data_IF_840418034119
#
_entry.id   IF_840418034119
#
_cell.length_a   1.000
_cell.length_b   1.000
_cell.length_c   1.000
_cell.angle_alpha   90.00
_cell.angle_beta   90.00
_cell.angle_gamma   90.00
#
_symmetry.space_group_name_H-M   'P 1'
#
loop_
_entity.id
_entity.type
_entity.pdbx_description
1 polymer ?
#
# COMPACT_ATOMS: atom_id res chain seq x y z
N UNK A 1 -8.18 -12.74 5.79
CA UNK A 1 -8.42 -13.51 6.70
C UNK A 1 -8.26 -15.07 6.55
N UNK A 2 -7.20 -15.54 7.59
CA UNK A 2 -6.67 -16.90 7.28
C UNK A 2 -7.40 -17.90 7.75
N UNK A 3 -8.20 -17.90 8.44
CA UNK A 3 -9.77 -18.82 9.06
C UNK A 3 -10.46 -18.75 8.04
N UNK A 4 -10.65 -17.93 6.62
CA UNK A 4 -11.27 -18.12 5.37
C UNK A 4 -10.61 -18.26 4.19
N UNK A 5 -9.24 -18.18 4.06
CA UNK A 5 -8.40 -17.92 3.02
C UNK A 5 -7.03 -18.15 3.48
N UNK A 6 -6.84 -19.56 3.46
CA UNK A 6 -5.41 -19.97 4.34
C UNK A 6 -4.40 -19.43 3.09
N UNK A 7 -4.37 -19.91 2.15
CA UNK A 7 -3.67 -19.06 1.07
C UNK A 7 -3.77 -18.08 0.70
N UNK A 8 -2.35 -17.28 0.97
CA UNK A 8 -2.21 -15.95 0.40
C UNK A 8 -1.45 -15.79 -1.07
N UNK A 9 -1.69 -15.13 -1.75
CA UNK A 9 -1.30 -14.85 -3.29
C UNK A 9 -0.38 -14.08 -2.80
N UNK A 10 1.01 -14.49 -3.89
CA UNK A 10 2.40 -13.88 -4.13
C UNK A 10 2.43 -13.46 -4.88
N UNK A 11 1.98 -13.12 -5.78
CA UNK A 11 1.87 -12.64 -7.86
C UNK A 11 0.32 -12.80 -7.87
N UNK A 12 0.62 -11.81 -9.20
CA UNK A 12 -0.70 -11.54 -9.89
C UNK A 12 -1.52 -12.71 -10.21
N UNK A 13 -0.82 -13.84 -10.74
CA UNK A 13 -1.26 -14.88 -11.05
C UNK A 13 -2.12 -15.99 -10.38
N UNK A 14 -1.41 -15.93 -9.10
CA UNK A 14 -2.18 -16.37 -7.69
C UNK A 14 -2.95 -15.48 -7.12
N UNK A 15 -3.26 -14.27 -7.21
CA UNK A 15 -3.79 -13.73 -6.99
C UNK A 15 -4.98 -13.14 -8.23
N UNK A 16 -4.76 -13.61 -9.27
CA UNK A 16 -6.30 -14.60 -10.10
C UNK A 16 -7.12 -15.57 -9.54
N UNK A 17 -6.16 -16.45 -9.12
CA UNK A 17 -6.89 -17.59 -8.95
C UNK A 17 -7.72 -17.84 -7.16
N UNK A 18 -7.11 -16.86 -6.20
CA UNK A 18 -7.70 -16.23 -5.72
C UNK A 18 -8.73 -15.37 -5.37
N UNK A 19 -8.97 -14.52 -6.56
CA UNK A 19 -10.33 -14.52 -7.06
C UNK A 19 -10.87 -15.07 -7.48
N UNK A 20 -10.69 -15.99 -8.47
CA UNK A 20 -11.51 -16.83 -9.07
C UNK A 20 -12.01 -18.04 -7.53
N UNK A 21 -11.43 -18.55 -7.01
CA UNK A 21 -11.52 -19.04 -5.65
C UNK A 21 -12.77 -18.15 -4.39
N UNK A 22 -12.39 -17.04 -4.15
CA UNK A 22 -13.22 -16.41 -3.74
C UNK A 22 -14.13 -15.15 -4.20
N UNK A 23 -14.81 -15.59 -5.57
CA UNK A 23 -15.87 -14.66 -6.45
C UNK A 23 -16.57 -13.97 -5.84
N UNK A 24 -16.29 -12.65 -6.30
CA UNK A 24 -17.68 -11.35 -5.52
C UNK A 24 -17.31 -11.10 -4.14
N UNK A 25 -16.07 -11.47 -3.77
CA UNK A 25 -15.67 -11.12 -2.21
C UNK A 25 -13.97 -10.67 -2.04
N UNK A 26 -14.04 -10.26 -3.22
CA UNK A 26 -12.21 -9.33 -3.38
C UNK A 26 -12.89 -8.46 -4.35
N UNK A 27 -12.07 -7.09 -3.91
CA UNK A 27 -12.30 -5.97 -4.78
C UNK A 27 -11.00 -4.79 -4.29
N UNK A 28 -11.17 -3.55 -4.58
CA UNK A 28 -10.32 -2.37 -4.43
C UNK A 28 -10.57 -1.28 -4.10
N UNK A 29 -10.60 -0.35 -3.63
CA UNK A 29 -10.83 1.40 -3.78
C UNK A 29 -10.93 1.77 -5.64
N UNK A 30 -12.19 2.57 -5.52
CA UNK A 30 -12.11 2.87 -7.22
C UNK A 30 -11.06 3.97 -7.02
N UNK A 31 -10.55 4.18 -8.26
CA UNK A 31 -9.57 5.86 -8.78
C UNK A 31 -10.20 6.69 -8.97
N UNK A 32 -9.86 7.55 -8.35
CA UNK A 32 -8.35 7.91 -7.52
C UNK A 32 -7.92 7.95 -6.10
N UNK A 33 -8.97 7.01 -4.82
CA UNK A 33 -8.41 6.91 -3.83
C UNK A 33 -7.43 6.71 -4.13
N UNK A 34 -6.04 6.92 -3.38
CA UNK A 34 -4.82 6.79 -3.00
C UNK A 34 -4.51 5.36 -3.11
N UNK A 35 -5.18 4.49 -2.18
CA UNK A 35 -4.74 2.86 -1.82
C UNK A 35 -5.11 2.04 -3.02
N UNK A 36 -6.32 3.07 -3.34
CA UNK A 36 -6.99 1.80 -5.10
C UNK A 36 -6.19 2.12 -5.76
N UNK A 37 -5.52 3.53 -6.14
CA UNK A 37 -4.46 3.58 -7.10
C UNK A 37 -3.03 3.02 -6.83
N UNK A 38 -2.62 2.97 -5.92
CA UNK A 38 -0.91 2.33 -5.64
C UNK A 38 -1.67 0.89 -5.31
N UNK A 39 -2.94 -0.02 -5.46
CA UNK A 39 -3.17 -1.40 -5.99
C UNK A 39 -2.99 -1.68 -7.40
N UNK A 40 -3.80 -0.51 -8.24
CA UNK A 40 -3.69 -1.04 -9.45
C UNK A 40 -1.64 -0.50 -10.12
N UNK A 41 -1.52 0.56 -9.12
CA UNK A 41 0.24 0.65 -9.95
C UNK A 41 1.13 -0.46 -9.60
N UNK A 42 0.59 -1.48 -8.15
CA UNK A 42 1.83 -2.65 -8.15
C UNK A 42 1.04 -3.74 -8.84
N UNK A 43 -0.17 -3.88 -9.38
CA UNK A 43 -0.38 -4.63 -10.30
C UNK A 43 0.41 -4.19 -11.81
N UNK A 44 0.66 -3.24 -11.96
CA UNK A 44 1.12 -2.87 -13.10
C UNK A 44 2.80 -2.81 -13.29
N UNK A 45 2.61 -2.98 -12.06
CA UNK A 45 4.70 -3.05 -11.68
C UNK A 45 5.19 -5.12 -11.76
N UNK A 46 4.24 -5.78 -10.94
CA UNK A 46 4.10 -7.20 -11.18
C UNK A 46 4.14 -7.85 -12.51
N UNK A 47 3.47 -7.34 -13.18
CA UNK A 47 3.32 -7.64 -15.03
C UNK A 47 4.10 -7.03 -15.73
N UNK A 48 4.33 -6.16 -15.66
CA UNK A 48 5.42 -5.08 -16.37
C UNK A 48 6.68 -4.53 -16.42
N UNK A 49 7.05 -4.43 -14.48
CA UNK A 49 8.15 -4.44 -14.23
C UNK A 49 8.19 -2.66 -13.85
N UNK A 50 8.92 -2.20 -12.99
CA UNK A 50 8.80 -0.73 -12.38
C UNK A 50 9.78 -0.14 -13.26
N UNK A 51 11.32 -0.38 -13.73
CA UNK A 51 11.97 0.53 -14.42
C UNK A 51 11.91 0.58 -15.77
N UNK A 52 11.00 0.37 -16.48
CA UNK A 52 10.36 1.19 -17.66
C UNK A 52 9.83 2.55 -17.38
N UNK A 53 9.19 2.59 -16.07
CA UNK A 53 8.45 3.76 -15.75
C UNK A 53 9.31 4.93 -14.86
N UNK A 54 10.63 5.10 -14.78
CA UNK A 54 11.50 5.54 -13.92
C UNK A 54 10.97 7.01 -15.09
N UNK A 55 11.92 6.65 -16.08
CA UNK A 55 12.06 7.89 -17.31
C UNK A 55 11.21 7.86 -18.25
N UNK A 56 9.71 7.50 -18.15
CA UNK A 56 8.64 7.44 -19.07
C UNK A 56 8.49 9.17 -19.31
N UNK A 57 8.15 9.40 -20.36
CA UNK A 57 7.42 10.52 -20.89
C UNK A 57 5.96 10.36 -20.47
N UNK A 58 5.61 11.41 -20.31
CA UNK A 58 4.13 11.42 -19.46
C UNK A 58 2.81 12.07 -20.33
N UNK A 59 3.08 10.67 -21.82
CA UNK A 59 2.01 10.65 -22.45
C UNK A 59 1.24 9.64 -22.92
N UNK A 60 -0.15 10.07 -22.81
CA UNK A 60 -1.11 9.01 -22.79
C UNK A 60 -1.00 7.53 -23.39
N UNK A 61 -0.79 8.13 -24.80
CA UNK A 61 -0.19 6.64 -25.45
C UNK A 61 0.38 5.88 -24.93
N UNK A 62 1.68 6.14 -25.07
CA UNK A 62 2.73 5.53 -24.44
C UNK A 62 2.75 4.83 -23.51
N UNK A 63 1.77 5.67 -22.06
CA UNK A 63 1.71 4.83 -20.98
C UNK A 63 0.41 3.97 -21.04
N UNK A 64 -0.40 3.98 -21.73
CA UNK A 64 -1.60 3.09 -22.28
C UNK A 64 -0.74 2.27 -23.12
N UNK A 65 0.36 1.94 -23.92
CA UNK A 65 1.08 0.98 -24.44
C UNK A 65 1.57 -0.07 -23.48
N UNK A 66 2.72 0.51 -22.73
CA UNK A 66 3.48 0.20 -21.67
C UNK A 66 2.68 -0.54 -20.75
N UNK A 67 1.56 -0.47 -20.15
CA UNK A 67 0.36 -0.96 -19.52
C UNK A 67 -0.40 -1.71 -20.12
N UNK A 68 -0.87 -1.73 -21.49
CA UNK A 68 -1.71 -2.52 -21.47
C UNK A 68 -1.55 -4.39 -21.47
N UNK A 69 -0.60 -4.84 -20.96
CA UNK A 69 -0.56 -5.92 -20.30
C UNK A 69 -1.27 -5.82 -19.38
N UNK A 70 -1.19 -4.86 -17.87
CA UNK A 70 -2.11 -4.67 -16.58
C UNK A 70 -3.31 -4.40 -17.32
N UNK A 71 -3.72 -3.93 -18.08
CA UNK A 71 -5.05 -3.32 -18.24
C UNK A 71 -5.89 -4.50 -18.63
N UNK A 72 -5.45 -5.40 -19.67
CA UNK A 72 -5.87 -6.84 -19.94
C UNK A 72 -6.18 -7.81 -18.52
N UNK A 73 -5.30 -8.04 -17.91
CA UNK A 73 -5.40 -8.70 -16.19
C UNK A 73 -6.54 -8.28 -15.54
N UNK A 74 -6.43 -6.71 -15.66
CA UNK A 74 -7.28 -6.16 -14.57
C UNK A 74 -8.72 -6.29 -15.22
N UNK A 75 -8.69 -6.18 -16.52
CA UNK A 75 -10.30 -6.71 -17.41
C UNK A 75 -10.83 -8.58 -17.37
N UNK A 76 -9.79 -9.14 -17.57
CA UNK A 76 -10.11 -10.30 -16.85
C UNK A 76 -10.25 -10.33 -15.57
N UNK A 77 -10.09 -10.15 -14.52
CA UNK A 77 -9.86 -9.94 -12.89
C UNK A 77 -11.48 -9.63 -12.63
N UNK A 78 -11.70 -8.69 -13.82
CA UNK A 78 -13.32 -8.03 -13.16
C UNK A 78 -14.41 -9.30 -12.96
N UNK A 79 -14.65 -10.45 -13.91
CA UNK A 79 -16.02 -11.02 -13.64
C UNK A 79 -15.93 -11.68 -12.02
N UNK A 80 -14.45 -11.70 -11.20
CA UNK A 80 -14.29 -12.29 -10.26
C UNK A 80 -14.35 -11.71 -9.13
N UNK A 81 -14.44 -10.40 -9.15
CA UNK A 81 -14.57 -8.99 -8.19
C UNK A 81 -15.77 -8.62 -7.81
N UNK A 82 -15.76 -8.35 -6.87
CA UNK A 82 -17.07 -8.16 -6.08
C UNK A 82 -18.21 -6.95 -6.90
N UNK A 83 -18.98 -7.13 -7.06
CA UNK A 83 -20.05 -6.54 -8.36
C UNK A 83 -19.26 -6.36 -9.95
N UNK A 84 -18.78 -7.75 -10.34
CA UNK A 84 -18.30 -7.80 -11.47
C UNK A 84 -17.33 -7.10 -11.61
N UNK A 85 -16.55 -6.12 -10.91
CA UNK A 85 -15.94 -5.10 -11.14
C UNK A 85 -16.88 -4.13 -12.12
N UNK A 86 -17.89 -3.71 -12.17
CA UNK A 86 -18.59 -3.10 -12.49
C UNK A 86 -18.82 -1.33 -11.61
N UNK A 87 -18.75 -1.77 -10.92
CA UNK A 87 -18.47 -0.29 -9.35
C UNK A 87 -17.23 -0.88 -8.16
N UNK A 88 -17.14 -0.40 -7.41
CA UNK A 88 -15.80 -0.66 -6.63
C UNK A 88 -15.82 0.41 -5.38
N UNK A 89 -15.76 -0.04 -4.01
CA UNK A 89 -15.54 0.96 -3.28
C UNK A 89 -15.43 1.99 -3.09
N UNK A 90 -15.73 3.06 -2.59
CA UNK A 90 -15.35 4.61 -2.94
C UNK A 90 -14.25 4.96 -2.59
N UNK A 91 -13.66 4.52 -1.02
CA UNK A 91 -12.54 4.98 -0.48
C UNK A 91 -11.91 3.42 0.03
N UNK A 92 -10.77 3.86 0.90
CA UNK A 92 -10.33 2.51 1.66
C UNK A 92 -10.45 2.57 2.85
N UNK A 93 -11.67 3.22 3.12
CA UNK A 93 -12.44 3.28 4.64
C UNK A 93 -14.04 2.65 4.05
N UNK A 94 -14.33 2.62 2.98
CA UNK A 94 -15.37 1.65 2.51
C UNK A 94 -14.85 0.26 2.61
N UNK A 95 -13.63 0.29 1.99
CA UNK A 95 -12.95 -1.49 1.61
C UNK A 95 -12.67 -2.00 2.67
N UNK A 96 -12.34 -1.03 3.94
CA UNK A 96 -11.83 -1.64 5.61
C UNK A 96 -13.60 -1.69 6.02
N UNK A 97 -14.32 -1.57 6.17
CA UNK A 97 -15.74 -1.46 6.50
C UNK A 97 -16.43 -3.12 5.90
N UNK A 98 -16.22 -3.32 4.75
CA UNK A 98 -16.50 -4.09 3.77
C UNK A 98 -15.87 -5.41 4.66
N UNK A 99 -14.20 -5.70 4.40
CA UNK A 99 -13.83 -6.36 4.91
C UNK A 99 -13.74 -6.72 6.96
N UNK A 100 -14.05 -5.35 7.29
CA UNK A 100 -14.91 -6.05 9.26
C UNK A 100 -16.41 -6.91 9.16
N UNK A 101 -16.94 -6.18 8.18
CA UNK A 101 -18.85 -7.00 8.14
C UNK A 101 -18.29 -7.76 7.57
N UNK A 102 -17.55 -9.00 6.45
CA UNK A 102 -17.33 -10.26 6.18
C UNK A 102 -17.96 -10.46 4.54
N UNK A 103 -18.04 -8.98 4.31
CA UNK A 103 -18.46 -8.64 2.95
C UNK A 103 -17.64 -8.91 1.93
N UNK A 104 -16.34 -8.80 2.08
CA UNK A 104 -15.32 -9.18 1.36
C UNK A 104 -13.98 -9.96 2.26
N UNK A 105 -13.41 -10.47 1.45
CA UNK A 105 -11.93 -11.50 2.43
C UNK A 105 -11.17 -10.60 2.30
N UNK A 106 -10.61 -9.42 1.91
CA UNK A 106 -9.54 -9.30 1.46
C UNK A 106 -9.72 -7.56 1.63
N UNK A 107 -8.83 -6.42 2.58
CA UNK A 107 -8.66 -5.49 2.56
C UNK A 107 -7.50 -5.43 1.84
N UNK A 108 -7.15 -3.68 1.66
CA UNK A 108 -5.76 -3.17 0.63
C UNK A 108 -5.52 -1.90 1.63
N UNK A 109 -4.14 -1.86 2.40
CA UNK A 109 -3.92 -0.80 3.05
C UNK A 109 -2.39 -0.44 2.45
N UNK A 110 -2.38 1.08 2.40
CA UNK A 110 -0.92 1.77 2.50
C UNK A 110 -0.60 1.50 3.81
N UNK A 111 -0.98 1.56 4.94
CA UNK A 111 -0.25 1.52 6.29
C UNK A 111 0.04 0.04 6.91
N UNK A 112 1.36 -0.09 6.93
CA UNK A 112 2.44 -0.98 7.18
C UNK A 112 1.57 -1.97 7.98
N UNK A 113 1.07 -1.75 9.10
CA UNK A 113 0.48 -1.92 10.24
C UNK A 113 -0.79 -2.00 10.80
N UNK A 114 -1.53 -1.58 9.74
CA UNK A 114 -2.74 -1.37 9.84
C UNK A 114 -3.34 -2.78 10.29
N UNK A 115 -2.84 -3.98 9.91
CA UNK A 115 -3.66 -5.25 10.46
C UNK A 115 -3.54 -5.27 11.71
N UNK A 116 -2.49 -5.10 12.31
CA UNK A 116 -2.45 -5.43 13.94
C UNK A 116 -3.16 -4.23 14.67
N UNK A 117 -3.06 -2.75 14.33
CA UNK A 117 -3.67 -1.85 14.30
C UNK A 117 -5.18 -2.05 14.77
N UNK A 118 -5.92 -2.91 13.54
CA UNK A 118 -7.44 -3.22 13.46
C UNK A 118 -7.46 -4.46 14.29
N UNK A 119 -7.03 -5.45 14.09
CA UNK A 119 -6.90 -6.41 15.22
C UNK A 119 -7.05 -6.25 17.04
N UNK A 120 -6.09 -5.12 17.00
CA UNK A 120 -5.86 -4.55 18.60
C UNK A 120 -7.53 -3.86 19.11
N UNK A 121 -7.75 -3.24 17.96
CA UNK A 121 -9.16 -2.28 18.45
C UNK A 121 -10.23 -3.18 18.29
N UNK A 122 -10.52 -4.24 17.70
CA UNK A 122 -10.98 -5.36 17.47
C UNK A 122 -12.14 -5.07 16.05
N UNK A 123 -11.75 -4.45 15.33
CA UNK A 123 -12.12 -4.14 13.68
C UNK A 123 -12.21 -5.03 12.94
N UNK A 124 -11.33 -6.08 13.05
CA UNK A 124 -10.13 -7.13 12.12
C UNK A 124 -10.39 -8.52 13.41
N UNK A 125 -10.46 -9.74 12.54
CA UNK A 125 -10.32 -10.58 13.52
C UNK A 125 -8.72 -11.06 13.64
N UNK A 126 -8.82 -12.00 14.68
CA UNK A 126 -7.42 -12.40 15.60
C UNK A 126 -6.38 -13.13 13.91
N UNK A 127 -7.25 -13.51 13.04
CA UNK A 127 -6.92 -14.31 12.06
C UNK A 127 -6.32 -13.85 10.66
N UNK A 128 -6.60 -11.62 10.99
CA UNK A 128 -6.07 -11.55 9.87
C UNK A 128 -4.75 -11.23 9.25
N UNK A 129 -4.41 -11.37 8.65
CA UNK A 129 -3.09 -12.43 7.91
C UNK A 129 -2.58 -10.69 6.78
N UNK A 130 -1.27 -10.07 7.01
CA UNK A 130 -0.91 -8.89 5.86
C UNK A 130 -0.09 -9.44 5.35
N UNK A 131 -0.28 -9.65 4.19
CA UNK A 131 0.80 -10.28 2.59
C UNK A 131 1.48 -9.24 1.71
N UNK A 132 2.56 -9.35 0.99
CA UNK A 132 2.94 -8.69 0.28
C UNK A 132 3.46 -10.04 -1.36
N UNK A 133 3.24 -8.90 -2.16
CA UNK A 133 3.79 -9.65 -3.57
C UNK A 133 5.08 -10.01 -3.19
N UNK A 134 5.88 -11.31 -4.27
CA UNK A 134 7.51 -11.09 -4.03
C UNK A 134 8.10 -10.11 -5.13
N UNK A 135 7.67 -9.59 -5.76
CA UNK A 135 8.07 -8.54 -6.09
C UNK A 135 8.68 -7.34 -5.52
N UNK A 136 7.92 -7.62 -4.38
CA UNK A 136 7.85 -6.45 -3.97
C UNK A 136 6.47 -5.14 -4.31
N UNK A 137 6.31 -4.13 -3.21
CA UNK A 137 5.08 -3.57 -3.31
C UNK A 137 5.31 -2.08 -3.06
N UNK A 138 5.04 -0.69 -3.81
CA UNK A 138 5.37 0.57 -3.91
C UNK A 138 5.39 0.86 -2.23
N UNK A 139 6.29 1.26 -1.99
CA UNK A 139 6.91 2.26 -0.47
C UNK A 139 7.27 3.47 -0.94
N UNK A 140 6.56 4.54 0.15
CA UNK A 140 6.88 5.67 0.38
C UNK A 140 7.44 6.50 1.04
N UNK A 141 8.05 7.65 1.10
CA UNK A 141 8.76 8.35 2.49
C UNK A 141 8.01 9.78 2.37
N UNK A 142 7.61 9.63 3.42
CA UNK A 142 7.31 11.42 3.66
C UNK A 142 8.18 12.68 4.23
N UNK A 143 8.28 13.23 3.26
CA UNK A 143 8.98 14.51 3.70
C UNK A 143 8.40 15.76 4.23
N UNK A 144 9.45 16.50 5.12
CA UNK A 144 8.45 17.63 5.79
C UNK A 144 9.37 18.65 5.29
N UNK A 145 9.35 19.91 4.96
CA UNK A 145 9.75 21.33 4.22
C UNK A 145 9.50 22.35 4.91
N UNK A 146 10.35 23.30 4.96
CA UNK A 146 9.78 24.96 5.38
C UNK A 146 9.45 25.29 4.21
N UNK A 147 8.41 26.12 3.88
CA UNK A 147 8.13 26.54 3.37
C UNK A 147 9.12 28.29 2.92
N UNK A 148 8.88 28.80 1.78
CA UNK A 148 10.44 29.56 1.41
C UNK A 148 9.88 30.51 2.41
N UNK A 149 8.10 31.47 2.47
CA UNK A 149 7.91 32.74 2.90
C UNK A 149 7.46 32.32 4.73
N UNK A 150 8.19 31.41 5.28
CA UNK A 150 7.83 30.57 6.43
C UNK A 150 8.43 32.26 7.51
N UNK A 151 7.11 32.27 8.41
CA UNK A 151 7.88 33.79 9.25
C UNK A 151 8.85 32.85 10.21
N UNK A 152 8.37 31.92 10.27
CA UNK A 152 9.18 31.65 11.50
C UNK A 152 10.22 30.33 11.73
N UNK A 153 11.46 30.38 9.99
CA UNK A 153 11.86 29.63 9.83
C UNK A 153 12.98 28.64 10.82
N UNK A 154 13.45 29.46 11.85
CA UNK A 154 14.18 28.86 12.89
C UNK A 154 13.34 27.99 13.97
N UNK A 155 12.23 28.25 14.23
CA UNK A 155 11.13 27.66 15.04
C UNK A 155 10.83 25.99 14.00
N UNK A 156 10.38 26.45 12.84
CA UNK A 156 10.68 25.06 11.70
C UNK A 156 11.58 23.98 11.69
N UNK A 157 12.71 24.90 11.97
CA UNK A 157 14.40 23.67 12.09
C UNK A 157 14.12 22.65 12.87
N UNK A 158 14.12 23.63 14.42
CA UNK A 158 13.93 23.00 15.73
C UNK A 158 12.85 21.86 15.84
N UNK A 159 11.49 22.01 14.88
CA UNK A 159 10.47 20.97 15.02
C UNK A 159 10.71 20.04 13.73
N UNK A 160 11.52 20.00 13.15
CA UNK A 160 11.97 19.03 12.09
C UNK A 160 13.32 18.15 12.39
N UNK A 161 14.41 18.68 13.61
CA UNK A 161 14.94 18.17 13.82
C UNK A 161 14.54 17.38 15.11
N UNK A 162 13.87 17.68 16.03
CA UNK A 162 13.42 17.04 17.10
C UNK A 162 12.28 15.94 16.33
N UNK A 163 11.57 16.16 15.63
CA UNK A 163 10.98 14.77 14.66
C UNK A 163 11.64 13.78 14.21
N UNK A 164 13.83 13.96 13.50
CA UNK A 164 14.55 13.43 13.49
C UNK A 164 14.65 12.77 15.33
N UNK A 165 14.93 12.85 15.86
CA UNK A 165 15.17 12.34 16.83
C UNK A 165 15.30 11.03 17.30
N UNK A 166 15.86 10.04 17.52
CA UNK A 166 15.61 8.73 18.15
C UNK A 166 14.64 8.34 18.38
N UNK A 167 14.49 8.73 19.39
CA UNK A 167 13.50 8.59 21.23
C UNK A 167 12.02 8.77 20.64
N UNK A 168 12.32 9.85 19.93
CA UNK A 168 11.00 10.53 19.09
C UNK A 168 10.38 9.85 18.40
N UNK A 169 11.24 9.26 17.21
CA UNK A 169 11.11 8.37 16.32
C UNK A 169 10.55 6.84 16.83
N UNK A 170 11.34 6.36 17.85
CA UNK A 170 11.13 5.13 18.52
C UNK A 170 9.40 4.87 19.56
N UNK A 171 8.93 6.75 20.01
CA UNK A 171 7.60 6.63 20.82
C UNK A 171 6.65 6.29 19.69
N UNK A 172 6.95 7.13 18.19
CA UNK A 172 6.61 7.42 17.03
C UNK A 172 5.92 5.73 16.62
N UNK A 173 6.65 5.15 16.68
CA UNK A 173 6.87 3.38 16.15
C UNK A 173 5.97 3.03 17.02
N UNK A 174 5.86 2.99 18.27
CA UNK A 174 5.29 2.37 19.71
C UNK A 174 3.66 2.77 19.43
N UNK A 175 3.51 4.48 19.09
CA UNK A 175 2.05 4.27 19.62
C UNK A 175 1.47 4.87 18.34
N UNK A 176 2.42 5.38 17.13
CA UNK A 176 1.19 5.00 16.10
C UNK A 176 1.80 4.38 14.95
N UNK A 177 2.66 3.42 15.21
CA UNK A 177 3.27 2.71 13.75
C UNK A 177 4.08 2.74 12.90
N UNK A 178 4.14 4.10 13.09
CA UNK A 178 5.14 4.58 11.87
C UNK A 178 6.57 4.22 11.73
N UNK A 179 6.47 3.77 10.55
CA UNK A 179 8.05 3.10 10.18
C UNK A 179 9.35 3.81 10.60
N UNK A 180 10.28 4.22 11.29
CA UNK A 180 11.06 4.55 11.46
C UNK A 180 12.21 5.39 10.26
N UNK A 181 12.36 6.59 10.47
CA UNK A 181 13.40 7.07 9.03
C UNK A 181 14.84 7.08 9.40
N UNK A 182 15.49 6.46 10.85
CA UNK A 182 16.82 6.63 11.17
C UNK A 182 17.54 5.25 10.49
N UNK A 183 18.52 5.60 10.42
CA UNK A 183 19.49 4.51 10.47
C UNK A 183 19.79 3.53 11.20
N UNK A 184 19.37 2.36 11.80
CA UNK A 184 19.30 1.44 12.70
C UNK A 184 20.74 1.33 13.13
N UNK A 185 21.62 1.20 12.05
CA UNK A 185 23.02 0.71 12.50
C UNK A 185 23.67 1.61 12.50
N UNK A 186 23.20 3.50 12.95
CA UNK A 186 24.38 3.96 13.50
C UNK A 186 23.82 4.68 14.91
N UNK A 187 22.79 4.27 15.23
CA UNK A 187 22.23 4.15 16.78
C UNK A 187 22.92 3.74 17.50
N UNK A 188 23.12 4.26 18.89
CA UNK A 188 23.79 3.41 19.84
C UNK A 188 22.90 2.68 20.90
N UNK A 189 23.53 1.69 21.48
CA UNK A 189 22.80 1.02 22.33
C UNK A 189 21.78 1.40 23.27
N UNK A 190 21.53 2.16 23.31
CA UNK A 190 20.31 2.68 24.45
C UNK A 190 18.50 2.78 23.52
N UNK A 191 19.22 3.36 22.25
CA UNK A 191 18.32 3.77 21.27
C UNK A 191 18.16 2.51 20.53
N UNK A 192 18.84 1.20 19.79
CA UNK A 192 18.55 0.24 19.50
C UNK A 192 17.66 -0.55 20.64
N UNK A 193 18.30 -0.71 21.45
CA UNK A 193 16.99 -0.86 22.79
C UNK A 193 15.54 -0.44 22.48
N UNK A 194 15.62 0.70 22.09
CA UNK A 194 14.16 1.00 22.44
C UNK A 194 13.29 0.66 21.14
N UNK A 195 14.19 0.70 19.79
CA UNK A 195 13.45 0.12 18.65
C UNK A 195 13.31 -1.27 18.98
N UNK A 196 14.34 -2.34 19.48
CA UNK A 196 14.21 -3.57 20.01
C UNK A 196 12.83 -3.99 20.80
N UNK A 197 12.09 -2.81 20.87
CA UNK A 197 11.24 -3.46 22.17
C UNK A 197 10.05 -2.97 22.03
N UNK A 198 9.86 -2.80 20.39
CA UNK A 198 8.36 -2.32 19.89
C UNK A 198 7.55 -3.54 19.41
N UNK A 199 6.68 -4.29 19.76
CA UNK A 199 5.57 -4.88 19.06
C UNK A 199 5.27 -4.29 18.12
N UNK A 200 4.78 -4.86 17.11
CA UNK A 200 4.52 -4.51 15.48
C UNK A 200 3.16 -5.12 15.94
N UNK A 201 2.42 -5.75 16.50
CA UNK A 201 1.28 -6.68 16.50
C UNK A 201 1.12 -7.93 15.89
N UNK A 202 -0.10 -8.64 15.62
CA UNK A 202 -0.42 -9.82 15.01
C UNK A 202 -0.83 -9.36 14.10
N UNK A 203 -0.44 -10.55 13.33
CA UNK A 203 -0.87 -10.02 11.47
C UNK A 203 0.08 -9.21 10.81
N UNK A 204 0.75 -8.57 11.53
CA UNK A 204 2.07 -7.82 10.48
C UNK A 204 2.67 -8.41 9.60
N UNK A 205 3.50 -7.80 8.97
CA UNK A 205 4.61 -8.02 8.10
C UNK A 205 5.64 -7.51 8.83
N UNK A 206 6.82 -8.61 8.84
CA UNK A 206 8.13 -7.43 9.21
C UNK A 206 8.76 -6.49 8.92
N UNK A 207 9.18 -5.33 9.15
CA UNK A 207 10.42 -4.13 8.68
C UNK A 207 10.90 -4.67 7.61
N UNK A 208 11.68 -5.02 8.49
CA UNK A 208 12.86 -5.89 7.24
C UNK A 208 12.53 -6.85 6.02
N UNK A 209 11.42 -7.43 5.88
CA UNK A 209 10.49 -8.24 5.10
C UNK A 209 10.07 -6.80 4.08
N UNK A 210 9.21 -5.97 4.72
CA UNK A 210 8.57 -4.81 3.63
C UNK A 210 9.68 -3.77 3.17
N UNK A 211 10.79 -3.53 3.81
CA UNK A 211 11.81 -3.19 3.27
C UNK A 211 12.59 -3.55 2.26
N UNK A 212 12.85 -5.21 2.52
CA UNK A 212 13.78 -5.74 1.59
C UNK A 212 12.97 -5.86 0.13
N UNK A 213 11.47 -5.62 0.11
CA UNK A 213 10.80 -5.74 -1.29
C UNK A 213 10.13 -4.68 -1.57
N UNK A 214 10.63 -3.28 -0.96
CA UNK A 214 10.10 -2.13 -1.63
C UNK A 214 10.20 -1.52 -2.11
N UNK A 215 9.31 -1.38 -3.39
CA UNK A 215 9.43 -0.65 -5.04
C UNK A 215 9.70 0.77 -4.85
N UNK A 216 10.13 1.39 -5.70
CA UNK A 216 9.71 3.10 -5.63
C UNK A 216 8.72 3.22 -6.12
N UNK A 217 8.13 4.55 -5.87
CA UNK A 217 7.23 5.41 -5.85
C UNK A 217 7.17 5.68 -7.75
N UNK A 218 6.16 5.37 -7.85
CA UNK A 218 5.86 6.12 -9.47
C UNK A 218 5.87 7.09 -9.52
N UNK A 219 6.59 7.84 -11.10
CA UNK A 219 6.55 8.94 -11.14
C UNK A 219 5.30 9.54 -11.14
N UNK A 220 5.18 11.19 -10.43
CA UNK A 220 4.25 11.72 -10.24
C UNK A 220 3.08 11.88 -11.34
N UNK A 221 3.69 12.29 -12.55
CA UNK A 221 3.70 12.72 -13.58
C UNK A 221 2.47 11.43 -14.88
N UNK A 222 3.10 10.41 -14.18
CA UNK A 222 2.25 9.17 -15.03
C UNK A 222 0.64 8.56 -14.38
N UNK A 223 0.73 8.78 -13.00
CA UNK A 223 -0.24 8.57 -12.15
C UNK A 223 -1.49 8.98 -12.52
N UNK A 224 -1.85 10.12 -12.80
CA UNK A 224 -3.29 11.01 -13.31
C UNK A 224 -3.45 10.00 -14.86
N UNK A 225 -2.61 10.17 -15.57
CA UNK A 225 -2.57 9.57 -16.74
C UNK A 225 -2.92 8.05 -16.43
N UNK A 226 -2.70 6.99 -15.45
CA UNK A 226 -2.51 5.59 -15.55
C UNK A 226 -4.66 5.61 -14.82
N UNK A 227 -4.79 6.79 -13.72
CA UNK A 227 -6.08 6.61 -13.23
C UNK A 227 -7.18 7.06 -14.25
N UNK A 228 -7.17 7.93 -15.20
CA UNK A 228 -7.69 7.95 -16.48
C UNK A 228 -8.48 6.85 -17.59
N UNK A 229 -6.71 6.18 -17.65
CA UNK A 229 -7.03 4.96 -18.53
C UNK A 229 -7.35 3.86 -17.79
N UNK A 230 -7.10 3.55 -16.32
CA UNK A 230 -7.82 3.10 -15.94
C UNK A 230 -9.52 2.94 -15.59
N UNK A 231 -9.99 4.50 -15.61
CA UNK A 231 -11.33 4.79 -15.83
C UNK A 231 -12.23 4.51 -17.14
N UNK A 232 -11.40 4.17 -18.00
CA UNK A 232 -12.07 4.30 -19.17
C UNK A 232 -11.86 2.99 -20.08
N UNK A 233 -10.68 2.13 -19.51
CA UNK A 233 -10.73 0.59 -20.37
C UNK A 233 -10.49 -0.30 -19.18
N UNK A 234 -10.59 -0.10 -18.21
CA UNK A 234 -11.28 -1.01 -16.88
C UNK A 234 -12.11 -1.30 -16.24
N UNK A 235 -13.25 -0.38 -16.12
CA UNK A 235 -14.34 -0.21 -15.49
C UNK A 235 -15.58 -0.86 -15.92
N UNK A 236 -16.64 -1.42 -15.61
CA UNK A 236 -17.48 -2.25 -15.86
C UNK A 236 -17.18 -2.95 -17.50
N UNK A 237 -15.72 -3.29 -17.75
CA UNK A 237 -15.84 -4.18 -18.91
C UNK A 237 -15.53 -5.67 -18.71
#
# INVERSE_FOLDING_TARGET
DTAVTPDLPTNTDEFMEFCKANKGKVTYPALPDFTGSAFVRNVIYDICGYEQFMDMEADKETVKAAIEPALEYLRELNPYLWNEGKTFPKDSTALTNMYSDGEVVMDISYSAYSTATNIENGTYTETSQSFQFDKGTIGNTNYIAIAANSGNVAGAQVAINEMMDPEVQADRFTEIRTIPVVDYNKLNDTQKEAFDKVEIGKGAISQDELLSKRLPEMPSALVPIIEEIWAEEVVGK
#
